data_IF_090646074365
#
_entry.id   IF_090646074365
#
_cell.length_a   1.000
_cell.length_b   1.000
_cell.length_c   1.000
_cell.angle_alpha   90.00
_cell.angle_beta   90.00
_cell.angle_gamma   90.00
#
_symmetry.space_group_name_H-M   'P 1'
#
loop_
_entity.id
_entity.type
_entity.pdbx_description
1 polymer ?
#
# COMPACT_ATOMS: atom_id res chain seq x y z
N UNK A 1 -29.13 53.04 -12.11
CA UNK A 1 -28.60 52.70 -10.63
C UNK A 1 -28.68 51.15 -10.47
N UNK A 2 -27.79 50.89 -10.97
CA UNK A 2 -27.62 48.90 -11.25
C UNK A 2 -26.13 48.93 -11.54
N UNK A 3 -25.60 48.04 -10.21
CA UNK A 3 -24.28 47.23 -10.57
C UNK A 3 -24.53 46.31 -9.29
N UNK A 4 -25.47 45.16 -9.46
CA UNK A 4 -24.72 44.22 -8.44
C UNK A 4 -23.36 43.79 -8.90
N UNK A 5 -22.59 43.51 -8.16
CA UNK A 5 -21.07 43.03 -7.99
C UNK A 5 -21.51 42.25 -7.01
N UNK A 6 -22.00 41.20 -7.04
CA UNK A 6 -21.77 40.03 -5.96
C UNK A 6 -20.59 38.90 -6.85
N UNK A 7 -19.69 38.93 -6.92
CA UNK A 7 -18.91 38.02 -7.84
C UNK A 7 -18.61 37.01 -6.71
N UNK A 8 -19.53 35.77 -6.93
CA UNK A 8 -19.62 34.31 -6.24
C UNK A 8 -18.49 33.85 -7.16
N UNK A 9 -17.52 34.11 -5.84
CA UNK A 9 -16.02 33.35 -5.96
C UNK A 9 -16.56 31.74 -5.94
N UNK A 10 -16.48 31.41 -7.30
CA UNK A 10 -16.10 29.82 -7.59
C UNK A 10 -15.06 29.35 -7.02
N UNK A 11 -14.95 28.81 -5.79
CA UNK A 11 -13.95 28.28 -5.01
C UNK A 11 -13.92 26.65 -6.09
N UNK A 12 -13.52 26.70 -6.79
CA UNK A 12 -13.45 25.30 -8.12
C UNK A 12 -12.04 25.07 -7.35
N UNK A 13 -12.00 23.62 -7.48
CA UNK A 13 -11.19 22.65 -6.87
C UNK A 13 -9.71 22.93 -7.95
N UNK A 14 -9.14 23.94 -7.87
CA UNK A 14 -7.52 24.18 -8.68
C UNK A 14 -6.63 22.76 -8.61
N UNK A 15 -7.52 21.98 -9.48
CA UNK A 15 -6.61 20.65 -10.25
C UNK A 15 -5.47 21.40 -11.12
N UNK A 16 -4.19 20.62 -11.04
CA UNK A 16 -3.43 20.78 -12.03
C UNK A 16 -3.64 20.95 -13.51
N UNK A 17 -3.04 21.98 -14.32
CA UNK A 17 -2.79 22.21 -15.61
C UNK A 17 -2.47 20.47 -16.47
N UNK A 18 -2.76 20.64 -17.31
CA UNK A 18 -2.17 19.68 -18.12
C UNK A 18 -1.06 19.54 -17.56
N UNK A 19 0.10 20.63 -17.98
CA UNK A 19 1.97 20.85 -18.70
C UNK A 19 1.79 20.27 -16.91
N UNK A 20 1.88 20.83 -15.96
CA UNK A 20 2.09 20.89 -14.75
C UNK A 20 1.74 19.51 -14.16
N UNK A 21 0.51 18.43 -14.60
CA UNK A 21 0.33 17.37 -14.16
C UNK A 21 1.40 15.87 -14.36
N UNK A 22 1.99 16.73 -15.78
CA UNK A 22 2.82 16.05 -16.95
C UNK A 22 3.99 15.92 -16.13
N UNK A 23 4.73 17.20 -16.26
CA UNK A 23 5.54 17.59 -15.28
C UNK A 23 5.81 16.67 -13.59
N UNK A 24 4.36 16.47 -13.07
CA UNK A 24 4.34 15.60 -11.94
C UNK A 24 4.67 14.28 -12.52
N UNK A 25 3.80 14.06 -12.74
CA UNK A 25 4.34 12.05 -13.65
C UNK A 25 6.17 11.95 -13.74
N UNK A 26 6.46 13.08 -14.64
CA UNK A 26 7.70 12.83 -14.76
C UNK A 26 8.84 12.76 -13.56
N UNK A 27 8.74 13.16 -12.74
CA UNK A 27 9.33 13.28 -11.39
C UNK A 27 9.17 11.69 -10.66
N UNK A 28 7.81 11.01 -10.54
CA UNK A 28 7.63 9.94 -10.01
C UNK A 28 8.10 8.53 -10.84
N UNK A 29 9.45 7.99 -9.84
CA UNK A 29 9.88 6.64 -10.22
C UNK A 29 8.57 5.80 -9.68
N UNK A 30 8.51 4.65 -10.62
CA UNK A 30 7.88 3.35 -10.77
C UNK A 30 8.23 2.72 -9.43
N UNK A 31 9.51 2.50 -8.86
CA UNK A 31 9.53 2.33 -7.71
C UNK A 31 9.37 3.00 -6.64
N UNK A 32 9.20 4.20 -6.70
CA UNK A 32 8.53 4.90 -5.56
C UNK A 32 7.32 4.85 -5.15
N UNK A 33 6.70 4.27 -6.11
CA UNK A 33 4.96 3.79 -6.45
C UNK A 33 5.12 2.30 -5.77
N UNK A 34 5.62 1.43 -6.51
CA UNK A 34 5.90 0.34 -6.06
C UNK A 34 5.92 0.18 -4.42
N UNK A 35 7.11 0.26 -3.96
CA UNK A 35 7.90 0.76 -2.31
C UNK A 35 6.21 1.08 -1.30
N UNK A 36 5.60 2.14 -2.08
CA UNK A 36 4.68 2.70 -0.66
C UNK A 36 3.43 1.87 -1.13
N UNK A 37 3.05 1.30 -2.53
CA UNK A 37 1.82 0.14 -2.29
C UNK A 37 2.16 -1.09 -1.86
N UNK A 38 3.54 -1.18 -1.63
CA UNK A 38 3.71 -2.79 -1.19
C UNK A 38 3.85 -2.41 0.61
N UNK A 39 4.46 -1.26 0.69
CA UNK A 39 4.46 -0.63 2.41
C UNK A 39 2.82 -0.88 3.22
N UNK A 40 1.85 -0.35 2.03
CA UNK A 40 0.46 -0.35 2.26
C UNK A 40 0.32 -1.59 2.39
N UNK A 41 0.66 -2.65 1.42
CA UNK A 41 -0.19 -3.97 0.99
C UNK A 41 0.36 -5.02 2.83
N UNK A 42 1.35 -4.73 2.96
CA UNK A 42 2.23 -5.02 4.52
C UNK A 42 1.01 -4.72 5.54
N UNK A 43 0.96 -3.46 5.53
CA UNK A 43 0.28 -2.81 6.62
C UNK A 43 -1.71 -3.74 6.54
N UNK A 44 -1.71 -3.55 5.60
CA UNK A 44 -3.44 -4.21 5.34
C UNK A 44 -2.96 -6.02 5.53
N UNK A 45 -1.79 -6.60 5.20
CA UNK A 45 -2.06 -7.56 5.76
C UNK A 45 -1.51 -7.78 7.25
N UNK A 46 -1.19 -7.00 7.71
CA UNK A 46 -1.10 -7.50 9.20
C UNK A 46 -2.30 -7.64 10.07
N UNK A 47 -3.06 -5.94 9.77
CA UNK A 47 -4.48 -5.97 10.12
C UNK A 47 -5.04 -7.62 9.58
N UNK A 48 -5.27 -8.14 8.83
CA UNK A 48 -5.98 -9.14 8.31
C UNK A 48 -5.47 -10.29 8.70
N UNK A 49 -4.29 -10.58 9.80
CA UNK A 49 -4.13 -11.33 10.60
C UNK A 49 -4.23 -11.62 11.82
N UNK A 50 -5.03 -9.86 12.19
CA UNK A 50 -5.51 -9.93 13.32
C UNK A 50 -6.72 -10.38 13.87
N UNK A 51 -6.64 -10.49 15.29
CA UNK A 51 -8.65 -11.20 15.87
C UNK A 51 -9.32 -10.42 15.37
N UNK A 52 -9.46 -9.17 15.57
CA UNK A 52 -10.68 -8.20 15.17
C UNK A 52 -10.97 -7.95 13.94
N UNK A 53 -9.95 -8.19 12.51
CA UNK A 53 -10.19 -7.63 11.18
C UNK A 53 -9.98 -8.62 10.53
N UNK A 54 -9.74 -10.09 10.99
CA UNK A 54 -9.41 -11.48 10.53
C UNK A 54 -9.60 -11.77 8.69
N UNK A 55 -8.97 -11.72 8.11
CA UNK A 55 -9.41 -12.38 6.68
C UNK A 55 -7.59 -12.58 6.10
N UNK A 56 -7.78 -14.28 6.18
CA UNK A 56 -6.88 -15.06 5.71
C UNK A 56 -6.54 -15.26 4.38
N UNK A 57 -7.44 -15.16 3.71
CA UNK A 57 -7.20 -15.00 2.29
C UNK A 57 -6.29 -13.78 1.71
N UNK A 58 -6.97 -12.84 2.31
CA UNK A 58 -6.38 -11.69 2.15
C UNK A 58 -4.83 -11.39 2.45
N UNK A 59 -4.67 -11.57 4.03
CA UNK A 59 -3.54 -11.99 4.55
C UNK A 59 -2.68 -12.65 3.46
N UNK A 60 -2.52 -13.80 3.07
CA UNK A 60 -2.44 -14.75 2.12
C UNK A 60 -1.84 -13.57 0.38
N UNK A 61 -2.53 -13.00 0.23
CA UNK A 61 -2.08 -12.74 -0.78
C UNK A 61 -1.12 -11.05 -0.56
N UNK A 62 -1.54 -10.34 0.52
CA UNK A 62 -0.28 -9.62 0.76
C UNK A 62 0.94 -10.04 0.75
N UNK A 63 1.34 -11.62 1.91
CA UNK A 63 2.22 -12.44 1.66
C UNK A 63 2.91 -12.49 0.24
N UNK A 64 2.14 -13.22 -0.70
CA UNK A 64 2.73 -13.64 -2.29
C UNK A 64 2.63 -12.60 -2.92
N UNK A 65 2.03 -10.96 -2.87
CA UNK A 65 2.36 -10.34 -3.57
C UNK A 65 3.86 -9.81 -3.15
N UNK A 66 4.19 -9.30 -1.65
CA UNK A 66 5.40 -9.40 -1.26
C UNK A 66 6.58 -9.98 -1.69
N UNK A 67 6.33 -11.08 -1.69
CA UNK A 67 7.25 -12.61 -2.08
C UNK A 67 7.51 -12.23 -3.53
N UNK A 68 6.52 -12.29 -4.59
CA UNK A 68 6.87 -12.02 -6.40
C UNK A 68 7.50 -11.24 -6.80
N UNK A 69 7.05 -9.54 -5.70
CA UNK A 69 7.75 -8.65 -6.55
C UNK A 69 9.23 -7.92 -5.81
N UNK A 70 9.62 -8.88 -4.63
CA UNK A 70 10.52 -8.34 -4.02
C UNK A 70 12.12 -8.48 -5.11
N UNK A 71 11.82 -9.84 -5.62
CA UNK A 71 12.79 -10.16 -6.77
C UNK A 71 13.02 -8.88 -8.14
N UNK A 72 11.76 -8.36 -8.45
CA UNK A 72 11.43 -7.53 -9.48
C UNK A 72 12.47 -5.89 -9.47
N UNK A 73 11.82 -5.61 -7.71
CA UNK A 73 12.61 -4.70 -6.87
C UNK A 73 14.27 -4.80 -6.86
N UNK A 74 14.74 -5.50 -6.58
CA UNK A 74 16.15 -5.76 -6.86
C UNK A 74 16.80 -5.74 -7.85
N UNK A 75 16.28 -6.51 -8.69
CA UNK A 75 16.23 -6.18 -10.40
C UNK A 75 16.25 -4.82 -10.87
N UNK A 76 15.56 -4.35 -10.33
CA UNK A 76 14.93 -2.96 -10.85
C UNK A 76 15.71 -1.74 -9.96
N UNK A 77 17.06 -2.33 -9.47
CA UNK A 77 17.72 -1.56 -8.92
C UNK A 77 17.58 -0.14 -7.54
N UNK A 78 16.25 -1.07 -7.03
CA UNK A 78 15.55 -0.29 -5.41
C UNK A 78 17.05 -0.53 -4.66
N UNK A 79 17.47 0.15 -3.84
CA UNK A 79 18.38 0.41 -2.69
C UNK A 79 18.23 -0.93 -1.94
N UNK A 80 19.24 -1.74 -1.98
CA UNK A 80 18.70 -2.93 -0.75
C UNK A 80 18.46 -3.04 0.77
N UNK A 81 18.51 -1.97 0.94
CA UNK A 81 17.99 -1.80 2.33
C UNK A 81 16.56 -1.88 2.36
N UNK A 82 16.39 -0.89 1.22
CA UNK A 82 14.57 -0.84 1.35
C UNK A 82 14.35 -1.89 0.87
N UNK A 83 14.69 -3.36 0.10
CA UNK A 83 14.26 -4.54 -0.40
C UNK A 83 14.19 -5.01 0.86
N UNK A 84 15.39 -5.16 1.79
CA UNK A 84 15.90 -5.74 2.91
C UNK A 84 14.54 -5.67 3.82
N UNK A 85 13.94 -4.20 4.35
CA UNK A 85 13.21 -4.12 5.14
C UNK A 85 11.28 -4.36 4.70
N UNK A 86 11.19 -4.37 3.31
CA UNK A 86 10.37 -4.95 2.84
C UNK A 86 10.08 -6.45 2.74
N UNK A 87 11.54 -7.34 2.64
CA UNK A 87 11.69 -8.77 3.04
C UNK A 87 11.34 -9.10 4.33
N UNK A 88 11.81 -8.05 5.76
CA UNK A 88 11.45 -8.23 6.81
C UNK A 88 10.10 -8.41 7.39
N UNK A 89 9.28 -7.38 6.86
CA UNK A 89 8.08 -7.10 6.93
C UNK A 89 7.35 -8.54 6.37
N UNK A 90 7.53 -8.93 5.39
CA UNK A 90 7.10 -10.19 4.71
C UNK A 90 7.43 -11.30 5.37
N UNK A 91 8.54 -11.65 6.14
CA UNK A 91 9.01 -12.54 7.43
C UNK A 91 7.93 -12.69 8.91
N UNK A 92 8.17 -11.33 8.77
CA UNK A 92 7.11 -11.17 10.08
C UNK A 92 5.34 -11.35 10.08
N UNK A 93 4.96 -10.88 9.21
CA UNK A 93 2.98 -11.27 8.54
C UNK A 93 3.56 -12.77 8.10
N UNK A 94 4.30 -13.61 7.74
CA UNK A 94 4.28 -14.91 7.74
C UNK A 94 4.31 -15.37 8.78
N UNK A 95 4.86 -15.02 9.86
CA UNK A 95 4.83 -15.72 11.02
C UNK A 95 3.69 -15.50 11.64
N UNK A 96 3.12 -14.07 11.84
CA UNK A 96 1.42 -13.63 12.56
C UNK A 96 0.36 -14.59 11.41
N UNK A 97 0.32 -14.76 10.32
CA UNK A 97 -0.20 -15.47 9.57
C UNK A 97 -0.31 -16.92 10.12
N UNK A 98 0.84 -17.30 9.95
CA UNK A 98 1.01 -18.95 11.21
C UNK A 98 0.41 -19.29 12.26
N UNK A 99 0.53 -17.96 12.96
CA UNK A 99 -0.13 -18.17 13.95
C UNK A 99 -1.44 -18.07 14.18
N UNK A 100 -2.43 -16.98 13.61
CA UNK A 100 -3.94 -16.78 13.18
C UNK A 100 -4.92 -17.65 12.29
N UNK A 101 -3.10 -18.84 11.45
CA UNK A 101 -4.08 -19.92 11.21
C UNK A 101 -4.43 -20.73 12.06
N UNK A 102 -3.71 -21.28 12.84
CA UNK A 102 -3.60 -21.92 13.89
C UNK A 102 -4.45 -21.85 15.44
N UNK A 103 -4.56 -20.55 15.56
CA UNK A 103 -5.66 -20.23 16.71
C UNK A 103 -7.27 -20.52 16.00
N UNK A 104 -7.50 -20.24 14.46
CA UNK A 104 -8.37 -20.77 13.67
C UNK A 104 -9.19 -22.03 14.00
N UNK A 105 -7.50 -22.71 14.01
CA UNK A 105 -8.28 -24.32 13.58
C UNK A 105 -8.52 -24.55 15.42
N UNK A 106 -8.18 -24.03 16.08
CA UNK A 106 -8.30 -24.09 17.84
C UNK A 106 -10.12 -23.54 18.06
N UNK A 107 -10.30 -22.67 16.96
CA UNK A 107 -11.81 -22.54 17.69
C UNK A 107 -12.71 -22.74 16.86
N UNK A 108 -12.62 -23.67 15.75
CA UNK A 108 -13.55 -24.54 15.02
C UNK A 108 -13.62 -26.07 15.91
N UNK A 109 -12.56 -26.48 16.59
CA UNK A 109 -11.98 -27.65 16.83
C UNK A 109 -13.33 -27.95 18.80
N UNK A 110 -13.25 -26.69 19.49
CA UNK A 110 -14.41 -26.82 19.99
C UNK A 110 -15.70 -26.46 20.26
#
# INVERSE_FOLDING_TARGET
MADEVDDTQDEGTDLPGEEELREALDRVGVSDVLLNALSATASLGFRRVSAEARDLPQARLAIEALRALEPVLREGGVDDALVRDLEQARMNLQLAYAKAVEEGRSDTAG
#
